data_IF_713781856645
#
_entry.id   IF_713781856645
#
_cell.length_a   1.000
_cell.length_b   1.000
_cell.length_c   1.000
_cell.angle_alpha   90.00
_cell.angle_beta   90.00
_cell.angle_gamma   90.00
#
_symmetry.space_group_name_H-M   'P 1'
#
loop_
_entity.id
_entity.type
_entity.pdbx_description
1 polymer ?
#
# COMPACT_ATOMS: atom_id res chain seq x y z
N UNK A 1 -58.40 33.43 -42.54
CA UNK A 1 -57.42 33.83 -41.76
C UNK A 1 -57.83 33.35 -40.17
N UNK A 2 -58.99 33.50 -39.35
CA UNK A 2 -59.14 33.59 -38.41
C UNK A 2 -59.14 31.33 -37.71
N UNK A 3 -59.45 30.69 -38.61
CA UNK A 3 -59.70 29.08 -39.23
C UNK A 3 -58.47 28.55 -39.15
N UNK A 4 -57.53 29.27 -40.22
CA UNK A 4 -55.98 29.09 -40.12
C UNK A 4 -55.23 29.29 -38.93
N UNK A 5 -55.34 30.91 -38.22
CA UNK A 5 -54.75 30.55 -37.20
C UNK A 5 -55.02 29.67 -35.65
N UNK A 6 -56.10 29.28 -35.82
CA UNK A 6 -56.86 28.59 -35.22
C UNK A 6 -56.05 27.03 -35.13
N UNK A 7 -55.71 26.52 -36.43
CA UNK A 7 -55.51 25.28 -36.88
C UNK A 7 -53.77 25.47 -36.77
N UNK A 8 -53.16 26.35 -36.92
CA UNK A 8 -51.67 26.79 -36.45
C UNK A 8 -51.29 26.50 -34.71
N UNK A 9 -52.33 27.05 -34.30
CA UNK A 9 -52.58 27.15 -32.32
C UNK A 9 -52.15 25.70 -32.23
N UNK A 10 -53.47 25.05 -32.53
CA UNK A 10 -54.12 23.68 -32.28
C UNK A 10 -52.54 22.43 -32.80
N UNK A 11 -52.08 22.95 -33.92
CA UNK A 11 -50.36 21.91 -34.33
C UNK A 11 -49.43 22.58 -33.28
N UNK A 12 -48.91 23.71 -33.25
CA UNK A 12 -48.23 23.52 -32.00
C UNK A 12 -48.21 23.25 -30.50
N UNK A 13 -49.54 23.86 -29.95
CA UNK A 13 -50.14 23.07 -28.84
C UNK A 13 -49.59 21.36 -28.80
N UNK A 14 -50.10 20.60 -30.08
CA UNK A 14 -49.93 19.32 -29.95
C UNK A 14 -48.59 18.88 -30.32
N UNK A 15 -47.46 19.69 -30.94
CA UNK A 15 -46.48 19.50 -30.82
C UNK A 15 -45.25 19.93 -30.10
N UNK A 16 -45.83 20.56 -28.78
CA UNK A 16 -45.17 21.18 -27.84
C UNK A 16 -45.72 20.27 -26.37
N UNK A 17 -46.29 19.67 -26.73
CA UNK A 17 -46.75 18.02 -26.06
C UNK A 17 -46.16 17.15 -26.44
N UNK A 18 -45.43 16.92 -27.41
CA UNK A 18 -45.11 15.56 -27.95
C UNK A 18 -43.45 15.94 -27.01
N UNK A 19 -42.90 17.33 -27.29
CA UNK A 19 -42.05 17.62 -27.36
C UNK A 19 -41.51 17.44 -26.06
N UNK A 20 -42.58 17.89 -25.12
CA UNK A 20 -42.22 17.54 -23.66
C UNK A 20 -42.32 16.18 -23.17
N UNK A 21 -43.51 15.37 -23.95
CA UNK A 21 -43.23 14.12 -23.48
C UNK A 21 -41.31 13.47 -23.72
N UNK A 22 -41.15 13.77 -24.65
CA UNK A 22 -39.95 13.55 -25.34
C UNK A 22 -38.85 13.89 -24.59
N UNK A 23 -38.89 14.84 -24.14
CA UNK A 23 -37.90 15.89 -23.10
C UNK A 23 -38.09 14.67 -21.39
N UNK A 24 -38.67 14.49 -21.25
CA UNK A 24 -38.91 13.61 -20.15
C UNK A 24 -38.79 12.31 -20.11
N UNK A 25 -39.18 11.90 -20.84
CA UNK A 25 -38.96 10.13 -21.37
C UNK A 25 -37.14 10.36 -21.54
N UNK A 26 -36.61 11.33 -22.08
CA UNK A 26 -35.01 11.41 -22.51
C UNK A 26 -34.38 12.09 -21.12
N UNK A 27 -34.54 12.45 -20.72
CA UNK A 27 -34.30 12.76 -19.16
C UNK A 27 -33.93 11.87 -17.80
N UNK A 28 -35.40 10.99 -18.09
CA UNK A 28 -35.26 9.36 -17.50
C UNK A 28 -34.84 8.59 -17.92
N UNK A 29 -34.39 8.47 -19.11
CA UNK A 29 -33.50 7.19 -20.11
C UNK A 29 -32.05 7.78 -19.80
N UNK A 30 -31.81 8.91 -19.40
CA UNK A 30 -30.20 9.71 -18.95
C UNK A 30 -29.76 9.30 -17.92
N UNK A 31 -30.62 9.85 -16.70
CA UNK A 31 -30.69 9.17 -15.56
C UNK A 31 -30.91 7.60 -15.35
N UNK A 32 -31.44 6.96 -15.76
CA UNK A 32 -31.19 5.55 -15.80
C UNK A 32 -30.26 5.03 -16.08
N UNK A 33 -29.76 5.03 -16.90
CA UNK A 33 -28.14 4.86 -18.20
C UNK A 33 -26.94 5.93 -17.10
N UNK A 34 -27.00 6.62 -17.02
CA UNK A 34 -26.14 7.70 -16.03
C UNK A 34 -26.33 6.56 -14.65
N UNK A 35 -26.74 6.34 -13.44
CA UNK A 35 -27.08 5.38 -12.53
C UNK A 35 -26.64 4.16 -12.87
N UNK A 36 -26.71 3.20 -13.76
CA UNK A 36 -25.88 2.47 -14.36
C UNK A 36 -24.77 2.59 -14.36
N UNK A 37 -24.29 3.18 -15.35
CA UNK A 37 -22.85 3.46 -15.97
C UNK A 37 -22.21 3.77 -14.40
N UNK A 38 -22.68 4.24 -13.50
CA UNK A 38 -21.84 4.76 -11.84
C UNK A 38 -21.74 3.22 -11.12
N UNK A 39 -23.13 2.53 -11.48
CA UNK A 39 -22.71 0.76 -10.68
C UNK A 39 -21.72 -0.06 -11.50
N UNK A 40 -21.65 -0.04 -12.48
CA UNK A 40 -20.82 -0.41 -13.36
C UNK A 40 -19.60 -0.49 -13.24
N UNK A 41 -19.23 0.87 -13.61
CA UNK A 41 -17.78 1.43 -13.12
C UNK A 41 -17.12 0.99 -11.34
N UNK A 42 -17.91 1.45 -10.50
CA UNK A 42 -18.17 0.69 -9.32
C UNK A 42 -17.23 -0.89 -8.98
N UNK A 43 -18.16 -1.91 -9.98
CA UNK A 43 -18.50 -3.23 -10.25
C UNK A 43 -17.24 -3.58 -10.49
N UNK A 44 -16.20 -2.53 -11.63
CA UNK A 44 -15.64 -2.85 -12.40
C UNK A 44 -13.98 -2.13 -11.51
N UNK A 45 -14.24 -1.53 -10.92
CA UNK A 45 -13.00 -0.86 -9.88
C UNK A 45 -12.82 -1.81 -8.66
N UNK A 46 -13.96 -2.46 -8.17
CA UNK A 46 -13.95 -3.51 -7.41
C UNK A 46 -13.08 -4.37 -7.78
N UNK A 47 -13.59 -5.05 -9.08
CA UNK A 47 -12.90 -5.89 -9.63
C UNK A 47 -11.38 -5.91 -9.61
N UNK A 48 -11.08 -5.16 -10.48
CA UNK A 48 -10.06 -4.52 -10.51
C UNK A 48 -8.84 -4.74 -9.00
N UNK A 49 -9.39 -4.02 -8.47
CA UNK A 49 -8.45 -3.75 -7.16
C UNK A 49 -8.64 -5.69 -6.44
N UNK A 50 -9.08 -6.64 -6.41
CA UNK A 50 -9.34 -7.80 -5.82
C UNK A 50 -7.90 -8.65 -6.59
N UNK A 51 -8.72 -8.05 -7.97
CA UNK A 51 -7.48 -9.07 -8.91
C UNK A 51 -6.02 -8.65 -8.62
N UNK A 52 -5.48 -6.77 -8.43
CA UNK A 52 -4.29 -6.76 -7.86
C UNK A 52 -3.38 -7.59 -6.65
N UNK A 53 -5.15 -7.41 -5.46
CA UNK A 53 -4.38 -7.85 -4.35
C UNK A 53 -4.46 -9.45 -4.67
N UNK A 54 -4.96 -10.19 -5.50
CA UNK A 54 -4.42 -11.72 -5.93
C UNK A 54 -3.22 -11.25 -6.23
N UNK A 55 -2.66 -10.82 -7.17
CA UNK A 55 -1.73 -11.03 -7.74
C UNK A 55 -0.52 -10.99 -6.75
N UNK A 56 -0.53 -9.51 -5.25
CA UNK A 56 0.42 -9.06 -4.44
C UNK A 56 -0.26 -10.43 -3.58
N UNK A 57 -0.40 -11.20 -3.22
CA UNK A 57 -0.34 -12.59 -2.31
C UNK A 57 0.29 -13.53 -2.97
N UNK A 58 0.06 -13.96 -4.57
CA UNK A 58 0.24 -14.58 -4.98
C UNK A 58 2.22 -14.17 -5.08
N UNK A 59 2.95 -13.29 -4.83
CA UNK A 59 3.54 -12.60 -5.22
C UNK A 59 4.56 -13.02 -3.52
N UNK A 60 3.39 -12.42 -2.36
CA UNK A 60 3.70 -13.04 -1.42
C UNK A 60 4.03 -14.38 -0.89
N UNK A 61 3.38 -15.12 -1.42
CA UNK A 61 3.32 -16.61 -1.35
C UNK A 61 4.46 -17.13 -1.98
N UNK A 62 5.38 -16.58 -2.77
CA UNK A 62 6.73 -17.06 -3.35
C UNK A 62 8.05 -16.59 -2.42
N UNK A 63 7.25 -15.43 -2.23
CA UNK A 63 8.63 -14.13 -1.39
C UNK A 63 7.91 -14.30 0.27
N UNK A 64 7.93 -15.38 0.87
CA UNK A 64 7.57 -15.30 2.31
C UNK A 64 8.58 -14.50 3.22
N UNK A 65 7.81 -13.28 4.28
CA UNK A 65 8.20 -12.46 4.99
C UNK A 65 8.77 -13.66 5.79
N UNK A 66 10.72 -13.92 6.00
CA UNK A 66 10.50 -14.78 7.02
C UNK A 66 10.51 -14.33 8.89
N UNK A 67 9.97 -12.94 8.75
CA UNK A 67 10.21 -12.55 9.67
C UNK A 67 8.97 -11.57 10.35
N UNK A 68 8.19 -12.10 11.30
CA UNK A 68 7.11 -11.16 11.52
C UNK A 68 7.42 -9.37 11.78
N UNK A 69 8.30 -8.92 12.36
CA UNK A 69 8.64 -7.35 12.50
C UNK A 69 8.83 -6.61 11.39
N UNK A 70 8.61 -7.65 9.99
CA UNK A 70 8.69 -6.53 8.66
C UNK A 70 7.49 -5.73 8.61
N UNK A 71 7.36 -4.90 8.57
CA UNK A 71 5.99 -3.70 8.51
C UNK A 71 5.40 -3.76 7.34
N UNK A 72 4.90 -3.44 6.60
CA UNK A 72 3.75 -4.09 5.57
C UNK A 72 4.02 -3.06 4.44
N UNK A 73 3.99 -3.09 3.33
CA UNK A 73 4.89 -1.50 2.37
C UNK A 73 3.87 -0.50 2.29
N UNK A 74 2.08 -1.56 2.21
CA UNK A 74 1.17 -0.57 1.56
C UNK A 74 1.27 0.63 2.84
N UNK A 75 1.30 0.20 4.31
CA UNK A 75 1.23 1.03 5.52
C UNK A 75 2.16 1.95 5.65
N UNK A 76 3.48 1.48 5.13
CA UNK A 76 4.91 2.44 5.19
C UNK A 76 4.39 3.47 4.14
N UNK A 77 4.02 2.66 2.15
CA UNK A 77 4.30 4.16 1.67
C UNK A 77 2.59 4.67 2.13
N UNK A 78 1.61 4.45 2.71
CA UNK A 78 0.54 5.73 2.58
C UNK A 78 1.12 6.43 3.48
N UNK A 79 1.48 5.96 4.88
CA UNK A 79 2.11 6.96 6.37
C UNK A 79 3.28 7.90 5.84
N UNK A 80 3.89 7.13 4.86
CA UNK A 80 5.05 8.40 4.54
C UNK A 80 4.86 9.55 3.31
N UNK A 81 3.46 9.22 2.73
CA UNK A 81 2.65 9.80 1.74
C UNK A 81 1.83 10.63 2.27
N UNK A 82 1.02 10.48 3.21
CA UNK A 82 0.34 11.19 3.97
C UNK A 82 1.14 12.54 4.48
N UNK A 83 2.06 11.85 5.47
CA UNK A 83 3.06 12.65 5.90
C UNK A 83 3.80 14.09 4.95
N UNK A 84 4.13 13.63 3.82
CA UNK A 84 4.06 14.45 2.72
C UNK A 84 2.98 15.26 1.78
N UNK A 85 2.37 14.62 1.98
CA UNK A 85 1.40 15.57 1.54
C UNK A 85 0.79 15.31 -0.32
N UNK A 86 1.23 14.12 -0.52
CA UNK A 86 1.08 13.00 -1.32
C UNK A 86 -0.57 13.06 -2.35
N UNK A 87 -1.13 13.67 -3.20
CA UNK A 87 -2.51 14.11 -3.70
C UNK A 87 -2.79 12.10 -3.91
N UNK A 88 -3.96 12.34 -3.29
CA UNK A 88 -4.55 10.88 -3.05
C UNK A 88 -4.78 9.79 -4.77
N UNK A 89 -4.80 11.09 -5.62
CA UNK A 89 -4.43 9.87 -7.05
C UNK A 89 -3.34 9.10 -7.39
N UNK A 90 -2.11 10.12 -6.87
CA UNK A 90 -1.40 9.56 -7.10
C UNK A 90 -0.09 8.46 -5.88
N UNK A 91 -1.25 8.76 -4.74
CA UNK A 91 -1.32 7.48 -3.35
C UNK A 91 -2.02 6.21 -4.41
N UNK A 92 -2.81 6.24 -4.73
CA UNK A 92 -3.74 4.95 -5.28
C UNK A 92 -2.69 4.26 -6.56
N UNK A 93 -1.86 5.23 -6.80
CA UNK A 93 -1.23 4.36 -7.84
C UNK A 93 0.14 3.71 -7.49
N UNK A 94 0.62 4.75 -6.16
CA UNK A 94 1.76 4.32 -5.44
C UNK A 94 1.34 3.34 -4.71
N UNK A 95 0.25 3.29 -4.34
CA UNK A 95 -0.48 1.66 -3.14
C UNK A 95 -0.15 0.66 -4.16
N UNK A 96 -0.50 0.18 -5.41
CA UNK A 96 -0.45 -0.38 -6.90
C UNK A 96 1.24 -1.06 -6.94
N UNK A 97 1.53 0.01 -7.25
CA UNK A 97 3.33 -0.08 -7.33
C UNK A 97 3.49 -0.94 -6.42
N UNK A 98 3.61 -0.51 -5.10
CA UNK A 98 4.14 -1.75 -3.94
C UNK A 98 3.28 -2.48 -3.76
N UNK A 99 2.21 -2.78 -4.26
CA UNK A 99 1.98 -4.24 -4.02
C UNK A 99 2.81 -5.00 -5.74
N UNK A 100 2.57 -4.89 -6.69
CA UNK A 100 3.17 -5.36 -7.69
C UNK A 100 4.58 -4.98 -8.07
N UNK A 101 5.63 -4.85 -6.98
CA UNK A 101 6.96 -4.14 -7.84
C UNK A 101 7.83 -5.37 -7.81
N UNK A 102 6.97 -6.40 -7.60
CA UNK A 102 8.04 -7.65 -7.53
C UNK A 102 7.59 -8.55 -9.21
N UNK A 103 6.78 -8.48 -9.35
CA UNK A 103 6.09 -9.16 -10.27
C UNK A 103 6.86 -9.76 -11.26
N UNK A 104 7.99 -9.30 -11.79
CA UNK A 104 8.54 -9.88 -12.79
C UNK A 104 9.54 -11.12 -12.18
N UNK A 105 9.75 -10.68 -10.89
CA UNK A 105 10.46 -11.75 -10.29
C UNK A 105 9.96 -13.41 -10.14
N UNK A 106 8.61 -13.61 -10.04
CA UNK A 106 7.91 -14.53 -10.41
C UNK A 106 8.98 -15.29 -11.37
N UNK A 107 9.30 -14.76 -12.55
CA UNK A 107 10.59 -15.79 -13.57
C UNK A 107 11.50 -16.54 -12.73
N UNK A 108 12.37 -15.47 -11.91
CA UNK A 108 13.47 -16.06 -11.34
C UNK A 108 13.64 -17.21 -10.70
N UNK A 109 14.92 -17.97 -10.92
CA UNK A 109 15.42 -18.85 -10.06
C UNK A 109 15.32 -18.76 -8.92
N UNK A 110 15.01 -19.74 -8.00
CA UNK A 110 15.11 -19.62 -6.87
C UNK A 110 16.41 -19.68 -6.10
N UNK A 111 17.39 -19.89 -6.66
CA UNK A 111 18.79 -19.31 -6.46
C UNK A 111 18.99 -17.42 -6.17
N UNK A 112 18.63 -17.20 -7.51
CA UNK A 112 18.64 -15.62 -7.99
C UNK A 112 17.98 -15.02 -6.63
N UNK A 113 16.18 -15.95 -6.74
CA UNK A 113 15.72 -15.22 -5.36
C UNK A 113 15.74 -14.88 -4.17
N UNK A 114 16.65 -15.90 -3.78
CA UNK A 114 17.00 -16.42 -2.13
C UNK A 114 18.41 -15.98 -1.64
N UNK A 115 19.03 -15.48 -2.69
CA UNK A 115 20.81 -15.29 -2.59
C UNK A 115 20.59 -12.99 -2.48
N UNK A 116 21.34 -12.96 -1.47
CA UNK A 116 21.10 -11.48 -0.99
C UNK A 116 21.68 -11.11 -2.21
N UNK A 117 21.61 -9.50 -2.82
CA UNK A 117 22.04 -8.79 -3.50
C UNK A 117 23.17 -8.79 -3.89
N UNK A 118 23.93 -8.46 -2.26
CA UNK A 118 25.33 -7.88 -2.27
C UNK A 118 26.40 -9.28 -2.76
N UNK A 119 25.68 -10.42 -2.34
CA UNK A 119 26.55 -12.02 -2.92
C UNK A 119 26.53 -12.47 -4.11
N UNK A 120 25.52 -11.43 -5.30
CA UNK A 120 25.60 -12.18 -6.58
C UNK A 120 26.47 -12.05 -7.32
N UNK A 121 26.95 -12.60 -8.32
CA UNK A 121 27.55 -12.55 -9.36
C UNK A 121 27.86 -11.14 -10.16
N UNK A 122 28.15 -10.73 -11.05
CA UNK A 122 28.16 -9.67 -11.71
C UNK A 122 26.97 -10.11 -13.04
N UNK A 123 26.70 -11.44 -13.70
CA UNK A 123 25.83 -11.87 -14.49
C UNK A 123 24.65 -11.83 -13.67
N UNK A 124 24.39 -12.64 -12.26
CA UNK A 124 23.12 -12.51 -11.83
C UNK A 124 22.70 -10.78 -11.66
N UNK A 125 23.69 -10.37 -10.90
CA UNK A 125 23.35 -8.50 -10.80
C UNK A 125 22.65 -8.02 -12.35
N UNK A 126 23.25 -8.13 -12.79
CA UNK A 126 22.72 -7.80 -14.60
C UNK A 126 21.05 -8.38 -14.81
N UNK A 127 20.99 -9.61 -14.55
CA UNK A 127 19.71 -10.34 -14.43
C UNK A 127 18.94 -9.78 -13.75
N UNK A 128 19.69 -9.65 -12.59
CA UNK A 128 18.52 -8.88 -10.99
C UNK A 128 17.63 -7.73 -12.08
N UNK A 129 18.77 -6.89 -11.90
CA UNK A 129 18.71 -5.13 -12.04
C UNK A 129 17.76 -4.96 -13.65
N UNK A 130 17.13 -6.10 -14.17
CA UNK A 130 16.19 -6.29 -15.51
C UNK A 130 14.67 -5.98 -14.70
N UNK A 131 14.75 -6.39 -13.30
CA UNK A 131 13.40 -6.88 -12.78
C UNK A 131 12.21 -5.74 -12.95
N UNK A 132 12.74 -4.41 -12.37
CA UNK A 132 12.04 -3.54 -12.74
C UNK A 132 11.24 -2.90 -14.27
N UNK A 133 12.04 -2.79 -15.06
CA UNK A 133 12.14 -2.99 -16.52
C UNK A 133 11.21 -4.02 -16.88
N UNK A 134 11.10 -5.31 -16.76
CA UNK A 134 10.58 -6.27 -17.06
C UNK A 134 9.23 -6.08 -16.60
N UNK A 135 9.15 -6.00 -14.84
CA UNK A 135 7.77 -5.66 -14.41
C UNK A 135 6.68 -4.42 -14.88
N UNK A 136 7.56 -3.41 -15.06
CA UNK A 136 6.64 -1.98 -16.03
C UNK A 136 6.30 -2.25 -17.23
N UNK A 137 6.72 -3.08 -17.85
CA UNK A 137 6.57 -4.03 -19.57
C UNK A 137 5.55 -4.79 -19.90
N UNK A 138 5.22 -5.77 -18.33
CA UNK A 138 4.25 -6.29 -18.02
C UNK A 138 2.60 -5.90 -17.77
N UNK A 139 3.17 -4.29 -17.43
CA UNK A 139 1.72 -3.52 -17.00
C UNK A 139 1.59 -2.44 -18.22
N UNK A 140 2.45 -2.06 -18.88
CA UNK A 140 2.37 -0.94 -19.90
C UNK A 140 1.54 -0.69 -20.60
N UNK A 141 0.76 -2.35 -21.03
CA UNK A 141 -0.05 -2.49 -22.07
C UNK A 141 -1.76 -2.27 -21.55
N UNK A 142 -1.53 -2.34 -20.25
CA UNK A 142 -3.03 -2.01 -19.69
C UNK A 142 -3.23 -1.02 -19.31
N UNK A 143 -3.94 0.13 -19.47
CA UNK A 143 -4.05 1.78 -19.87
C UNK A 143 -4.21 2.52 -18.19
N UNK A 144 -5.42 1.99 -17.50
CA UNK A 144 -5.11 2.29 -15.91
C UNK A 144 -3.95 2.09 -15.05
N UNK A 145 -2.94 0.88 -15.86
CA UNK A 145 -1.96 0.68 -14.93
C UNK A 145 -0.48 1.26 -15.74
N UNK A 146 -0.09 2.00 -16.25
CA UNK A 146 0.58 2.66 -17.27
C UNK A 146 1.24 3.58 -16.05
N UNK A 147 0.84 3.67 -14.76
CA UNK A 147 1.54 5.56 -13.94
C UNK A 147 2.20 4.34 -12.61
N UNK A 148 1.40 3.14 -12.78
CA UNK A 148 2.16 2.41 -11.82
C UNK A 148 3.29 1.27 -12.69
N UNK A 149 3.50 0.86 -13.77
CA UNK A 149 4.26 1.23 -14.31
C UNK A 149 5.45 1.66 -14.17
N UNK A 150 5.43 3.12 -14.62
CA UNK A 150 5.77 4.36 -14.59
C UNK A 150 6.84 4.50 -13.09
N UNK A 151 5.95 3.74 -11.80
CA UNK A 151 6.85 4.21 -10.84
C UNK A 151 7.52 2.81 -10.37
N UNK A 152 6.81 1.75 -11.00
CA UNK A 152 7.65 0.13 -10.86
C UNK A 152 9.20 0.54 -11.24
N UNK A 153 9.18 0.92 -12.85
CA UNK A 153 10.34 0.94 -14.04
C UNK A 153 11.19 1.35 -12.69
N UNK A 154 11.16 2.89 -11.95
CA UNK A 154 12.04 3.64 -11.13
C UNK A 154 11.76 3.20 -9.90
N UNK A 155 11.66 2.25 -9.19
CA UNK A 155 11.68 2.03 -7.92
C UNK A 155 13.00 1.88 -7.12
N UNK A 156 13.72 1.71 -8.09
CA UNK A 156 15.49 1.07 -7.65
C UNK A 156 16.52 1.93 -8.51
N UNK A 157 15.79 3.20 -8.95
CA UNK A 157 16.63 4.61 -9.11
C UNK A 157 17.13 4.74 -8.16
N UNK A 158 18.37 5.80 -7.95
CA UNK A 158 18.72 6.54 -6.63
C UNK A 158 19.25 7.69 -7.15
N UNK A 159 18.27 9.00 -6.25
CA UNK A 159 19.09 10.04 -6.88
C UNK A 159 20.14 10.69 -7.04
N UNK A 160 21.30 10.09 -6.97
CA UNK A 160 22.59 9.97 -7.48
C UNK A 160 23.08 9.24 -9.10
N UNK A 161 22.03 9.03 -8.93
CA UNK A 161 22.25 7.79 -10.95
C UNK A 161 22.23 6.54 -10.82
N UNK A 162 23.39 6.31 -9.75
CA UNK A 162 23.27 4.71 -8.74
C UNK A 162 22.56 3.63 -9.06
N UNK A 163 21.73 4.25 -8.86
CA UNK A 163 20.06 3.12 -9.51
C UNK A 163 20.01 2.03 -11.00
N UNK A 164 19.50 1.68 -10.70
CA UNK A 164 19.03 0.83 -11.80
C UNK A 164 17.28 0.82 -11.75
N UNK A 165 17.05 0.74 -13.63
CA UNK A 165 17.85 -0.04 -14.48
C UNK A 165 18.37 0.70 -15.65
N UNK A 166 18.14 2.47 -15.73
CA UNK A 166 18.73 3.23 -16.30
C UNK A 166 19.07 4.58 -15.90
N UNK A 167 19.29 4.44 -14.60
CA UNK A 167 20.82 5.32 -13.82
C UNK A 167 19.97 7.41 -14.10
N UNK A 168 18.78 7.01 -14.03
CA UNK A 168 17.64 8.35 -13.78
C UNK A 168 17.72 8.71 -12.22
N UNK A 169 17.99 10.28 -12.47
CA UNK A 169 18.14 11.05 -11.34
C UNK A 169 17.82 12.25 -10.35
N UNK A 170 18.09 12.63 -10.05
CA UNK A 170 17.47 13.78 -9.29
C UNK A 170 16.02 13.91 -9.69
N UNK A 171 15.57 15.14 -10.52
CA UNK A 171 14.23 15.46 -10.71
C UNK A 171 13.43 14.97 -11.29
N UNK A 172 14.32 13.67 -12.42
CA UNK A 172 13.23 12.79 -13.04
C UNK A 172 12.60 11.72 -11.83
N UNK A 173 12.59 11.55 -10.81
CA UNK A 173 12.94 10.69 -10.18
C UNK A 173 10.97 11.52 -9.00
N UNK A 174 10.13 10.97 -9.28
CA UNK A 174 8.72 11.88 -8.96
C UNK A 174 8.71 11.54 -7.22
N UNK A 175 8.05 12.24 -6.41
CA UNK A 175 7.85 11.82 -4.88
C UNK A 175 7.49 10.21 -5.00
N UNK A 176 6.28 10.17 -5.64
CA UNK A 176 6.00 8.46 -5.36
C UNK A 176 7.05 7.79 -6.08
N UNK A 177 7.92 7.56 -7.00
CA UNK A 177 8.75 6.68 -6.73
C UNK A 177 10.11 6.75 -5.81
N UNK A 178 10.35 7.97 -5.25
CA UNK A 178 11.62 8.32 -4.19
C UNK A 178 11.14 7.25 -2.77
N UNK A 179 9.36 7.92 -2.35
CA UNK A 179 8.84 6.73 -1.42
C UNK A 179 8.57 5.60 -1.47
N UNK A 180 8.52 5.06 -2.49
CA UNK A 180 8.78 3.51 -2.72
C UNK A 180 10.28 3.03 -2.32
N UNK A 181 11.32 3.91 -3.50
CA UNK A 181 12.67 3.36 -3.29
C UNK A 181 12.86 3.41 -1.49
N UNK A 182 12.51 4.23 -0.93
CA UNK A 182 12.55 4.59 0.68
C UNK A 182 11.74 3.01 1.53
N UNK A 183 10.56 2.90 1.47
CA UNK A 183 9.82 1.80 2.16
C UNK A 183 10.62 0.97 1.41
N UNK A 184 10.93 0.31 -0.17
CA UNK A 184 11.38 -1.16 -0.39
C UNK A 184 12.76 -1.33 0.24
N UNK A 185 13.73 -0.47 0.23
CA UNK A 185 14.86 -0.64 0.37
C UNK A 185 14.86 -0.82 2.17
N UNK A 186 13.95 -0.37 2.80
CA UNK A 186 13.50 -0.25 4.04
C UNK A 186 13.47 -1.72 4.41
N UNK A 187 12.49 -2.40 3.62
CA UNK A 187 12.04 -3.54 4.00
C UNK A 187 13.01 -4.42 3.28
N UNK A 188 13.92 -4.50 2.65
CA UNK A 188 14.83 -5.07 1.93
C UNK A 188 16.24 -5.48 2.89
N UNK A 189 16.49 -4.34 3.67
CA UNK A 189 17.39 -4.47 4.74
C UNK A 189 16.68 -5.31 5.94
N UNK A 190 15.44 -5.21 6.35
CA UNK A 190 15.47 -5.79 7.21
C UNK A 190 14.94 -7.41 6.99
N UNK A 191 14.57 -7.74 5.86
CA UNK A 191 14.81 -8.78 4.89
C UNK A 191 15.68 -9.94 4.90
N UNK A 192 17.12 -9.05 4.35
CA UNK A 192 18.13 -9.79 4.28
C UNK A 192 18.57 -9.75 2.72
N UNK A 193 17.90 -9.31 2.18
CA UNK A 193 17.49 -9.23 0.53
C UNK A 193 19.10 -8.20 0.09
N UNK A 194 18.94 -7.04 0.53
CA UNK A 194 20.58 -6.31 0.35
C UNK A 194 21.70 -6.84 1.02
N UNK A 195 21.50 -7.03 2.01
CA UNK A 195 22.97 -7.01 3.10
C UNK A 195 22.51 -8.56 3.08
N UNK A 196 23.90 -9.00 3.54
CA UNK A 196 24.33 -10.84 3.48
C UNK A 196 23.54 -11.28 5.21
N UNK A 197 23.31 -10.43 5.78
CA UNK A 197 22.05 -10.72 6.85
C UNK A 197 21.33 -10.13 7.25
N UNK A 198 19.97 -9.83 7.50
CA UNK A 198 19.17 -9.09 7.76
C UNK A 198 19.45 -8.47 9.28
N UNK A 199 18.75 -6.99 9.09
CA UNK A 199 19.73 -5.53 10.43
C UNK A 199 17.72 -5.23 10.40
N UNK A 200 18.63 -5.01 12.20
CA UNK A 200 17.41 -4.73 12.60
C UNK A 200 16.95 -3.06 12.68
N UNK A 201 15.82 -2.27 12.71
CA UNK A 201 14.99 -1.23 12.74
C UNK A 201 16.43 -0.61 12.81
N UNK A 202 17.02 -0.29 13.79
CA UNK A 202 17.85 0.54 14.25
C UNK A 202 18.87 0.48 13.07
N UNK A 203 19.47 -0.44 12.75
CA UNK A 203 20.69 -0.48 11.63
C UNK A 203 20.26 0.03 9.88
N UNK A 204 18.47 -0.48 10.13
CA UNK A 204 18.03 -0.67 8.81
C UNK A 204 18.09 1.18 8.31
N UNK A 205 17.51 1.76 9.52
CA UNK A 205 17.28 3.14 9.53
C UNK A 205 18.71 4.22 9.59
N UNK A 206 19.59 3.71 10.49
CA UNK A 206 21.37 3.91 10.33
C UNK A 206 21.50 3.94 8.59
N UNK A 207 21.70 3.08 8.12
CA UNK A 207 22.01 2.69 6.62
C UNK A 207 21.17 3.58 5.75
N UNK A 208 19.94 3.72 5.79
CA UNK A 208 19.37 4.50 5.14
C UNK A 208 19.77 6.29 4.91
N UNK A 209 20.08 6.41 5.90
CA UNK A 209 20.24 7.80 6.90
C UNK A 209 21.86 8.31 6.42
N UNK A 210 22.46 7.60 6.63
CA UNK A 210 24.08 7.45 5.84
C UNK A 210 24.29 7.85 4.31
N UNK A 211 22.79 7.37 3.47
CA UNK A 211 23.10 7.74 2.11
C UNK A 211 21.82 8.92 1.60
N UNK A 212 21.14 9.30 2.51
CA UNK A 212 20.36 10.48 2.95
C UNK A 212 21.00 11.71 1.98
N UNK A 213 19.41 12.56 1.18
CA UNK A 213 20.35 13.51 0.46
C UNK A 213 21.17 12.86 -1.02
N UNK A 214 21.94 11.93 -0.92
CA UNK A 214 22.37 11.16 -2.04
C UNK A 214 21.78 10.10 -2.51
N UNK A 215 21.65 8.89 -2.59
CA UNK A 215 20.38 7.59 -2.80
C UNK A 215 19.11 8.16 -2.48
N UNK A 216 18.91 9.03 -1.40
CA UNK A 216 16.91 8.79 -0.85
C UNK A 216 17.14 9.96 -0.21
N UNK A 217 15.20 10.37 -0.57
CA UNK A 217 14.95 11.69 -0.61
C UNK A 217 15.10 11.90 1.21
N UNK A 218 15.13 12.84 1.45
CA UNK A 218 15.46 13.22 2.99
C UNK A 218 14.50 13.32 3.88
N UNK A 219 13.12 13.70 3.10
CA UNK A 219 11.97 13.84 3.62
C UNK A 219 11.52 12.63 3.64
N UNK A 220 12.03 11.64 3.12
CA UNK A 220 10.76 10.37 2.94
C UNK A 220 11.53 9.22 3.79
N UNK A 221 12.82 9.61 4.44
CA UNK A 221 13.65 9.09 5.41
C UNK A 221 13.64 9.65 6.72
N UNK A 222 13.08 11.02 6.60
CA UNK A 222 12.63 11.55 8.20
C UNK A 222 11.15 11.20 8.56
N UNK A 223 10.47 10.96 7.44
CA UNK A 223 9.27 11.21 7.94
C UNK A 223 9.03 9.29 8.13
N UNK A 224 9.53 8.57 7.50
CA UNK A 224 10.24 7.27 8.07
C UNK A 224 10.30 7.43 9.35
N UNK A 225 11.16 7.83 9.78
CA UNK A 225 11.77 7.74 11.18
C UNK A 225 10.88 8.25 11.98
N UNK A 226 10.24 9.10 11.61
CA UNK A 226 8.95 9.35 12.53
C UNK A 226 8.09 8.79 12.86
N UNK A 227 7.55 8.24 11.94
CA UNK A 227 6.23 6.62 11.83
C UNK A 227 7.02 5.58 12.77
N UNK A 228 8.57 5.48 12.79
CA UNK A 228 9.07 4.28 13.28
C UNK A 228 9.05 4.70 14.70
N UNK A 229 9.38 6.42 15.25
CA UNK A 229 9.44 6.45 16.50
C UNK A 229 7.93 6.58 17.26
N UNK A 230 6.92 7.39 16.32
CA UNK A 230 5.28 7.07 16.76
C UNK A 230 4.83 5.43 17.10
N UNK A 231 4.87 4.56 16.68
CA UNK A 231 4.78 3.17 16.38
C UNK A 231 5.40 2.22 17.59
N UNK A 232 6.94 2.75 17.84
CA UNK A 232 7.18 2.21 19.49
C UNK A 232 6.76 3.12 20.23
N UNK A 233 6.11 3.87 20.34
CA UNK A 233 6.24 4.77 21.72
C UNK A 233 4.32 4.14 21.20
N UNK A 234 3.30 3.89 20.33
CA UNK A 234 2.32 2.90 20.31
C UNK A 234 2.37 1.32 20.97
N UNK A 235 3.30 1.06 20.31
CA UNK A 235 3.74 -0.73 20.75
C UNK A 235 4.77 -0.52 21.76
N UNK A 236 5.66 0.44 22.37
CA UNK A 236 5.23 0.43 24.32
C UNK A 236 4.08 0.28 24.97
N UNK A 237 2.92 1.04 24.41
CA UNK A 237 1.84 0.87 24.70
C UNK A 237 1.02 -0.04 24.86
N UNK A 238 1.26 -1.09 23.40
CA UNK A 238 0.66 -1.94 22.78
C UNK A 238 0.91 -3.11 23.42
N UNK A 239 0.72 -4.21 23.96
CA UNK A 239 0.59 -5.69 24.60
C UNK A 239 1.84 -6.18 24.63
N UNK A 240 2.41 -6.45 25.67
CA UNK A 240 3.25 -7.60 25.84
C UNK A 240 2.62 -8.57 26.38
N UNK A 241 2.68 -10.13 25.61
CA UNK A 241 2.44 -11.18 26.23
C UNK A 241 3.10 -11.57 27.15
N UNK A 242 2.28 -11.41 28.70
CA UNK A 242 3.58 -11.97 29.69
C UNK A 242 2.98 -12.85 30.67
N UNK A 243 3.80 -13.99 30.50
CA UNK A 243 3.26 -14.93 31.55
C UNK A 243 2.83 -14.99 32.79
N UNK A 244 1.97 -15.71 33.76
CA UNK A 244 1.42 -15.03 34.53
C UNK A 244 2.22 -15.12 35.82
N UNK A 245 3.47 -15.44 35.78
CA UNK A 245 5.16 -15.17 36.57
C UNK A 245 5.28 -13.94 36.39
N UNK A 246 5.08 -13.38 35.59
CA UNK A 246 5.73 -11.98 35.12
C UNK A 246 4.86 -10.66 35.35
N UNK A 247 3.58 -10.86 35.71
CA UNK A 247 2.90 -9.82 36.00
C UNK A 247 3.07 -8.83 37.36
N UNK A 248 3.12 -7.73 36.99
CA UNK A 248 3.68 -6.48 38.16
C UNK A 248 2.52 -5.70 38.39
N UNK A 249 2.00 -5.57 39.57
CA UNK A 249 1.30 -3.96 39.97
C UNK A 249 1.30 -3.08 39.02
N UNK A 250 0.37 -2.66 38.54
CA UNK A 250 0.29 -1.34 38.15
C UNK A 250 0.35 -1.55 36.20
N UNK A 251 0.46 -3.23 35.75
CA UNK A 251 0.34 -3.46 34.53
C UNK A 251 -1.62 -3.14 34.24
N UNK A 252 -1.74 -2.86 33.07
CA UNK A 252 -3.29 -2.80 32.66
C UNK A 252 -3.56 -4.08 31.19
N UNK A 253 -4.62 -4.55 31.84
CA UNK A 253 -4.74 -5.91 30.67
C UNK A 253 -5.07 -5.22 28.88
N UNK A 254 -4.77 -5.78 28.46
CA UNK A 254 -5.36 -5.15 26.90
C UNK A 254 -5.92 -5.87 26.08
N UNK A 255 -6.46 -7.24 26.80
CA UNK A 255 -7.85 -7.99 26.74
C UNK A 255 -8.50 -8.54 27.83
N UNK A 256 -9.70 -8.88 27.55
CA UNK A 256 -10.41 -9.60 28.48
C UNK A 256 -9.55 -10.28 29.14
N UNK A 257 -9.34 -11.01 30.08
CA UNK A 257 -8.48 -11.92 30.88
C UNK A 257 -9.75 -13.00 31.18
N UNK A 258 -9.63 -14.39 30.28
CA UNK A 258 -10.79 -15.82 30.60
C UNK A 258 -10.13 -16.43 31.52
N UNK A 259 -11.18 -17.26 31.81
CA UNK A 259 -10.91 -18.54 32.32
C UNK A 259 -11.03 -19.86 31.12
N UNK A 260 -10.64 -21.10 31.39
CA UNK A 260 -10.44 -22.14 30.07
C UNK A 260 -11.98 -22.27 29.68
N UNK A 261 -13.51 -21.83 30.34
CA UNK A 261 -14.79 -21.89 29.95
C UNK A 261 -14.77 -20.77 29.42
N UNK A 262 -14.19 -19.82 29.31
CA UNK A 262 -14.51 -18.68 28.07
C UNK A 262 -15.20 -17.46 28.93
N UNK A 263 -15.28 -17.83 30.43
CA UNK A 263 -15.94 -16.39 31.27
C UNK A 263 -14.96 -15.58 31.77
N UNK A 264 -15.20 -14.03 31.25
CA UNK A 264 -14.40 -13.50 31.92
C UNK A 264 -14.16 -13.23 33.38
N UNK A 265 -12.39 -13.54 33.32
CA UNK A 265 -12.14 -13.04 34.77
C UNK A 265 -12.04 -11.64 35.10
N UNK A 266 -11.48 -10.85 34.13
CA UNK A 266 -11.24 -9.42 34.28
C UNK A 266 -11.48 -8.61 33.01
N UNK A 267 -12.46 -7.63 32.90
CA UNK A 267 -12.11 -6.50 31.44
C UNK A 267 -10.91 -6.23 31.11
N UNK A 268 -10.84 -5.81 29.83
CA UNK A 268 -9.93 -5.15 29.14
C UNK A 268 -9.86 -3.73 29.94
N UNK A 269 -8.40 -3.32 30.20
CA UNK A 269 -8.46 -1.80 30.90
C UNK A 269 -8.67 -2.29 32.26
N UNK A 270 -8.39 -3.53 33.24
CA UNK A 270 -8.76 -3.32 33.78
C UNK A 270 -6.67 -3.11 34.46
N UNK A 271 -6.87 -2.28 35.60
CA UNK A 271 -5.18 -2.41 36.15
C UNK A 271 -5.02 -3.78 37.64
N UNK A 272 -3.75 -4.47 37.54
CA UNK A 272 -3.78 -5.68 38.05
C UNK A 272 -2.62 -4.98 39.46
N UNK A 273 -3.54 -5.20 40.73
CA UNK A 273 -3.30 -4.60 42.11
C UNK A 273 -2.65 -6.53 42.48
N UNK A 274 -1.71 -6.06 43.48
CA UNK A 274 -0.91 -7.52 43.98
C UNK A 274 -2.04 -8.36 43.94
N UNK A 275 -3.27 -7.93 44.69
CA UNK A 275 -4.10 -9.53 45.07
C UNK A 275 -4.57 -10.01 43.86
N UNK A 276 -4.94 -9.62 42.56
CA UNK A 276 -5.13 -9.91 41.50
C UNK A 276 -4.09 -10.78 40.90
N UNK A 277 -3.09 -10.34 40.77
CA UNK A 277 -1.89 -11.07 40.30
C UNK A 277 -1.53 -12.47 40.92
N UNK A 278 -1.37 -12.24 42.65
CA UNK A 278 -1.80 -13.87 43.07
C UNK A 278 -2.42 -14.44 42.71
N UNK A 279 -4.21 -14.55 42.12
CA UNK A 279 -5.33 -14.94 41.97
C UNK A 279 -4.94 -15.68 40.21
N UNK A 280 -4.71 -14.44 39.32
CA UNK A 280 -3.74 -15.03 37.71
C UNK A 280 -2.56 -15.92 38.01
N UNK A 281 -1.70 -15.86 38.85
CA UNK A 281 -0.98 -16.69 38.89
C UNK A 281 -1.17 -18.52 40.14
N UNK A 282 -2.27 -18.55 40.22
CA UNK A 282 -2.69 -19.57 41.31
C UNK A 282 -3.66 -20.70 40.24
N UNK A 283 -4.33 -20.11 39.39
CA UNK A 283 -5.36 -20.47 38.04
C UNK A 283 -4.24 -21.21 37.04
#
# INVERSE_FOLDING_TARGET
FKKQNEYLQSLVTSQNEKLTEANETLEATVKERTQKIIEINGALQENYKSTIDLFANLLEMRNPKNNMDVPDIVTLVTDISEALGLPQRELIHLIRAAKMRYMSQMSFADELLHTPYVSLSKEQKREYQQYPLKGAQLLSNIRPLVPVAEIILRHKEYLNGEGYPKGEKGAALSKSVQILTVANDYIELLTGRMQKAPLTHAEAIQYLDLKSGSYYSIEAIESLKTLLSTTKLETAVKNHRTLSNQLVCGMTLSQDLKNHNGDSLLPKGSELANSTITIITEL
#
